data_IF_379510351959
#
_entry.id   IF_379510351959
#
_cell.length_a   1.000
_cell.length_b   1.000
_cell.length_c   1.000
_cell.angle_alpha   90.00
_cell.angle_beta   90.00
_cell.angle_gamma   90.00
#
_symmetry.space_group_name_H-M   'P 1'
#
loop_
_entity.id
_entity.type
_entity.pdbx_description
1 polymer ?
#
# COMPACT_ATOMS: atom_id res chain seq x y z
N UNK A 1 33.83 -12.99 -5.96
CA UNK A 1 32.75 -13.11 -4.83
C UNK A 1 31.99 -12.19 -4.87
N UNK A 2 30.75 -11.99 -5.72
CA UNK A 2 29.70 -10.89 -6.52
C UNK A 2 28.92 -10.39 -4.90
N UNK A 3 28.99 -10.02 -4.62
CA UNK A 3 28.74 -9.72 -2.92
C UNK A 3 26.47 -9.36 -3.83
N UNK A 4 25.70 -9.99 -2.54
CA UNK A 4 24.14 -8.66 -2.61
C UNK A 4 24.35 -7.74 -3.26
N UNK A 5 24.63 -7.01 -3.04
CA UNK A 5 24.66 -5.61 -3.74
C UNK A 5 24.91 -5.45 -5.20
N UNK A 6 25.90 -6.30 -5.80
CA UNK A 6 26.72 -6.46 -7.05
C UNK A 6 25.37 -7.24 -7.61
N UNK A 7 24.13 -8.02 -7.14
CA UNK A 7 23.49 -9.21 -7.86
C UNK A 7 22.08 -8.42 -7.68
N UNK A 8 21.70 -7.48 -6.72
CA UNK A 8 20.57 -6.22 -7.09
C UNK A 8 20.97 -5.36 -7.74
N UNK A 9 22.11 -5.16 -8.15
CA UNK A 9 22.43 -3.72 -8.85
C UNK A 9 22.04 -3.99 -10.39
N UNK A 10 21.90 -5.23 -10.41
CA UNK A 10 21.67 -5.86 -12.22
C UNK A 10 20.29 -6.29 -12.41
N UNK A 11 19.12 -5.75 -11.82
CA UNK A 11 17.94 -5.55 -11.87
C UNK A 11 17.44 -4.39 -11.39
N UNK A 12 16.80 -3.39 -12.34
CA UNK A 12 15.68 -2.61 -12.06
C UNK A 12 14.46 -2.99 -11.26
N UNK A 13 14.27 -3.00 -10.39
CA UNK A 13 13.20 -1.91 -9.16
C UNK A 13 12.40 -1.25 -10.21
N UNK A 14 11.53 -1.47 -10.67
CA UNK A 14 10.13 -0.68 -11.08
C UNK A 14 8.64 -1.11 -10.11
N UNK A 15 8.21 -0.24 -10.01
CA UNK A 15 6.22 -0.07 -9.57
C UNK A 15 5.64 -0.78 -10.98
N UNK A 16 5.63 -0.21 -12.11
CA UNK A 16 4.86 -0.61 -13.20
C UNK A 16 4.66 -2.24 -13.85
N UNK A 17 3.92 -3.27 -13.57
CA UNK A 17 3.56 -4.29 -13.75
C UNK A 17 3.43 -4.20 -15.79
N UNK A 18 3.40 -3.46 -16.56
CA UNK A 18 3.37 -2.96 -17.86
C UNK A 18 3.55 -2.46 -19.11
N UNK A 19 5.16 -2.26 -18.38
CA UNK A 19 6.19 -1.75 -19.47
C UNK A 19 6.27 -3.36 -20.35
N UNK A 20 6.55 -2.98 -22.01
CA UNK A 20 6.70 -4.48 -22.47
C UNK A 20 7.95 -4.83 -22.44
N UNK A 21 9.15 -3.36 -22.00
CA UNK A 21 10.48 -3.47 -22.05
C UNK A 21 11.22 -3.43 -20.74
N UNK A 22 10.44 -3.61 -19.78
CA UNK A 22 11.09 -3.95 -18.34
C UNK A 22 10.14 -5.02 -17.57
N UNK A 23 9.73 -6.22 -18.48
CA UNK A 23 9.60 -7.81 -17.76
C UNK A 23 10.09 -7.60 -16.54
N UNK A 24 11.66 -8.01 -16.74
CA UNK A 24 13.11 -8.55 -16.14
C UNK A 24 12.67 -8.60 -14.76
N UNK A 25 12.47 -7.78 -13.75
CA UNK A 25 11.64 -7.70 -11.80
C UNK A 25 11.53 -6.56 -11.63
N UNK A 26 10.00 -6.38 -11.87
CA UNK A 26 9.12 -5.31 -10.60
C UNK A 26 9.17 -6.38 -9.79
N UNK A 27 10.10 -5.40 -8.32
CA UNK A 27 9.41 -5.52 -7.72
C UNK A 27 7.88 -4.96 -7.00
N UNK A 28 7.12 -5.44 -7.28
CA UNK A 28 5.93 -5.12 -6.70
C UNK A 28 5.56 -5.23 -5.22
N UNK A 29 5.71 -4.02 -4.65
CA UNK A 29 5.05 -4.21 -3.24
C UNK A 29 4.28 -5.26 -2.72
N UNK A 30 3.38 -6.09 -3.45
CA UNK A 30 2.23 -6.91 -3.38
C UNK A 30 3.52 -8.24 -3.52
N UNK A 31 4.31 -8.75 -4.56
CA UNK A 31 5.03 -9.74 -4.86
C UNK A 31 6.23 -9.93 -3.32
N UNK A 32 6.25 -8.84 -3.08
CA UNK A 32 7.07 -8.90 -1.97
C UNK A 32 6.27 -9.26 -0.68
N UNK A 33 5.13 -8.99 -0.43
CA UNK A 33 4.03 -9.40 0.38
C UNK A 33 4.02 -10.88 0.20
N UNK A 34 3.57 -11.51 -0.32
CA UNK A 34 3.54 -12.71 -0.89
C UNK A 34 4.60 -13.85 -0.67
N UNK A 35 5.69 -13.14 -1.66
CA UNK A 35 7.09 -13.81 -1.06
C UNK A 35 7.62 -13.99 0.53
N UNK A 36 7.17 -13.17 1.05
CA UNK A 36 7.20 -13.12 2.75
C UNK A 36 6.50 -13.19 3.24
N UNK A 37 5.38 -13.80 3.28
CA UNK A 37 4.11 -14.50 3.96
C UNK A 37 4.16 -16.13 3.26
N UNK A 38 4.84 -16.62 2.46
CA UNK A 38 5.60 -17.47 1.68
C UNK A 38 6.84 -18.29 2.73
N UNK A 39 7.71 -17.11 2.96
CA UNK A 39 8.68 -17.81 3.85
C UNK A 39 8.17 -18.21 5.65
N UNK A 40 6.96 -17.13 5.93
CA UNK A 40 6.61 -17.21 7.19
C UNK A 40 5.72 -18.37 7.41
N UNK A 41 5.16 -18.73 6.15
CA UNK A 41 4.76 -20.02 6.45
C UNK A 41 5.69 -21.79 6.36
N UNK A 42 6.54 -21.29 6.26
CA UNK A 42 7.98 -22.40 5.80
C UNK A 42 7.66 -23.32 6.85
N UNK A 43 8.34 -24.03 6.72
CA UNK A 43 8.28 -25.38 7.24
C UNK A 43 9.29 -24.95 8.84
N UNK A 44 9.13 -24.67 9.98
CA UNK A 44 10.16 -24.79 10.93
C UNK A 44 10.75 -26.53 11.30
N UNK A 45 12.83 -26.54 11.00
CA UNK A 45 12.73 -27.92 11.56
C UNK A 45 12.95 -27.92 12.29
N UNK A 46 13.20 -26.93 13.53
CA UNK A 46 12.95 -27.62 15.07
C UNK A 46 11.85 -27.82 15.79
N UNK A 47 10.54 -27.37 15.41
CA UNK A 47 9.45 -27.51 15.69
C UNK A 47 8.15 -28.84 15.31
N UNK A 48 9.09 -29.20 13.72
CA UNK A 48 8.23 -30.12 12.89
C UNK A 48 6.80 -29.33 12.63
N UNK A 49 6.52 -28.38 12.96
CA UNK A 49 5.25 -27.77 12.05
C UNK A 49 5.05 -26.32 11.66
N UNK A 50 4.35 -26.30 10.77
CA UNK A 50 4.19 -25.12 9.90
C UNK A 50 3.77 -24.31 10.45
N UNK A 51 4.91 -22.55 10.42
CA UNK A 51 4.32 -21.91 10.89
C UNK A 51 3.52 -20.88 10.86
N UNK A 52 2.26 -21.15 9.78
CA UNK A 52 1.14 -21.18 9.34
C UNK A 52 0.11 -22.21 10.06
N UNK A 53 0.20 -22.45 10.83
CA UNK A 53 -0.02 -23.29 11.88
C UNK A 53 -0.57 -22.70 12.96
N UNK A 54 0.81 -22.40 13.51
CA UNK A 54 0.95 -21.47 14.48
C UNK A 54 0.43 -19.85 14.63
N UNK A 55 0.86 -19.33 13.10
CA UNK A 55 0.33 -17.77 13.01
C UNK A 55 -0.99 -17.45 12.65
N UNK A 56 -1.67 -18.16 12.11
CA UNK A 56 -2.72 -18.21 11.01
C UNK A 56 -2.20 -17.41 9.81
N UNK A 57 -1.51 -17.55 9.67
CA UNK A 57 -0.94 -16.32 8.62
C UNK A 57 -1.26 -16.77 6.99
N UNK A 58 -2.37 -16.48 5.88
CA UNK A 58 -2.91 -16.77 5.18
C UNK A 58 -3.28 -15.66 4.34
N UNK A 59 -2.36 -15.31 2.99
CA UNK A 59 -2.45 -14.36 1.91
C UNK A 59 -3.97 -14.43 1.56
N UNK A 60 -4.03 -13.52 1.43
CA UNK A 60 -5.72 -12.71 1.00
C UNK A 60 -5.07 -11.95 -0.66
N UNK A 61 -6.00 -13.22 -1.78
CA UNK A 61 -5.77 -12.64 -3.15
C UNK A 61 -6.55 -11.14 -2.94
N UNK A 62 -5.65 -10.63 -3.97
CA UNK A 62 -5.75 -9.29 -4.68
C UNK A 62 -7.04 -8.27 -4.96
N UNK A 63 -7.76 -9.81 -5.63
CA UNK A 63 -9.14 -8.98 -5.53
C UNK A 63 -10.39 -9.03 -4.39
N UNK A 64 -10.21 -10.01 -3.58
CA UNK A 64 -10.97 -10.05 -2.35
C UNK A 64 -10.51 -8.83 -1.58
N UNK A 65 -8.99 -8.29 -1.46
CA UNK A 65 -9.14 -7.27 -0.75
C UNK A 65 -9.28 -6.16 -1.17
N UNK A 66 -9.26 -5.81 -2.77
CA UNK A 66 -9.97 -4.63 -3.58
C UNK A 66 -11.35 -5.15 -3.53
N UNK A 67 -11.86 -5.51 -3.17
CA UNK A 67 -13.59 -5.70 -3.13
C UNK A 67 -14.07 -5.25 -1.85
N UNK A 68 -13.26 -5.98 -0.93
CA UNK A 68 -13.68 -5.36 0.52
C UNK A 68 -13.16 -4.28 0.89
N UNK A 69 -12.24 -3.40 0.91
CA UNK A 69 -11.97 -2.22 0.41
C UNK A 69 -13.24 -1.12 0.06
N UNK A 70 -13.08 -1.64 -1.56
CA UNK A 70 -13.97 -0.89 -1.94
C UNK A 70 -15.75 -0.57 -1.73
N UNK A 71 -15.68 -1.80 -0.94
CA UNK A 71 -17.24 -1.51 -0.18
C UNK A 71 -17.44 -1.46 1.27
N UNK A 72 -16.32 -1.41 1.74
CA UNK A 72 -15.98 -0.59 3.16
C UNK A 72 -16.03 1.37 3.09
N UNK A 73 -15.08 1.50 2.19
CA UNK A 73 -15.12 2.79 1.41
C UNK A 73 -16.01 3.90 1.27
N UNK A 74 -16.99 2.56 0.46
CA UNK A 74 -18.36 2.94 0.12
C UNK A 74 -19.07 3.03 0.88
N UNK A 75 -19.35 2.18 2.05
CA UNK A 75 -20.74 2.33 3.03
C UNK A 75 -19.78 3.45 3.85
N UNK A 76 -18.39 3.93 4.13
CA UNK A 76 -18.05 4.72 4.88
C UNK A 76 -18.57 6.15 4.50
N UNK A 77 -18.52 6.05 3.08
CA UNK A 77 -18.75 7.37 2.60
C UNK A 77 -20.01 7.81 2.32
N UNK A 78 -20.87 6.62 3.14
CA UNK A 78 -22.55 7.01 2.64
C UNK A 78 -23.59 6.28 1.50
N UNK A 79 -22.37 5.51 0.72
CA UNK A 79 -23.44 4.75 -0.21
C UNK A 79 -24.63 5.12 -1.20
N UNK A 80 -24.25 6.28 -1.75
CA UNK A 80 -24.85 7.41 -2.90
C UNK A 80 -24.39 6.77 -4.31
N UNK A 81 -25.39 6.87 -5.08
CA UNK A 81 -24.89 6.63 -7.28
C UNK A 81 -23.70 7.37 -7.42
N UNK A 82 -23.59 8.55 -6.56
CA UNK A 82 -22.19 9.16 -6.91
C UNK A 82 -21.14 9.16 -6.18
N UNK A 83 -21.18 8.08 -5.33
CA UNK A 83 -19.83 7.52 -4.90
C UNK A 83 -19.64 6.39 -5.42
N UNK A 84 -20.60 5.53 -6.12
CA UNK A 84 -20.50 4.75 -6.38
C UNK A 84 -20.25 4.60 -7.93
N UNK A 85 -20.15 5.75 -8.47
CA UNK A 85 -20.28 6.38 -9.86
C UNK A 85 -18.36 6.56 -9.94
N UNK A 86 -17.90 7.04 -8.49
CA UNK A 86 -16.91 7.42 -8.48
C UNK A 86 -15.63 6.35 -8.40
N UNK A 87 -16.11 5.04 -8.01
CA UNK A 87 -15.23 4.26 -7.74
C UNK A 87 -15.65 2.97 -8.87
N UNK A 88 -16.26 3.23 -9.98
CA UNK A 88 -16.27 2.72 -11.51
C UNK A 88 -14.78 3.41 -12.26
N UNK A 89 -14.56 2.13 -12.91
CA UNK A 89 -13.83 2.51 -14.33
C UNK A 89 -14.08 3.28 -15.28
N UNK A 90 -15.03 3.63 -15.36
CA UNK A 90 -15.78 4.16 -16.16
C UNK A 90 -16.49 5.89 -15.95
N UNK A 91 -15.29 6.16 -14.48
CA UNK A 91 -15.72 7.25 -14.09
C UNK A 91 -15.11 8.90 -15.21
N UNK A 92 -16.43 9.64 -15.48
CA UNK A 92 -16.20 10.87 -15.39
C UNK A 92 -16.08 11.97 -14.93
N UNK A 93 -15.34 12.65 -15.22
CA UNK A 93 -14.89 14.29 -13.92
C UNK A 93 -16.25 14.78 -14.29
N UNK A 94 -17.16 15.50 -13.23
CA UNK A 94 -17.67 16.63 -13.60
C UNK A 94 -17.94 17.74 -12.90
N UNK A 95 -17.52 18.70 -13.27
CA UNK A 95 -16.73 20.11 -13.02
C UNK A 95 -18.23 20.60 -11.94
N UNK A 96 -19.73 20.04 -12.58
CA UNK A 96 -20.44 21.39 -11.43
C UNK A 96 -20.79 20.33 -10.39
N UNK A 97 -19.66 19.07 -9.86
CA UNK A 97 -20.13 18.21 -8.57
C UNK A 97 -18.74 18.74 -7.91
N UNK A 98 -17.96 19.47 -8.14
CA UNK A 98 -16.50 20.01 -7.53
C UNK A 98 -16.51 20.26 -6.19
N UNK A 99 -17.91 20.92 -5.49
CA UNK A 99 -18.42 21.03 -3.80
C UNK A 99 -18.61 19.68 -3.37
N UNK A 100 -19.13 18.45 -3.77
CA UNK A 100 -19.59 17.44 -3.62
C UNK A 100 -18.04 16.42 -3.47
N UNK A 101 -17.16 16.37 -4.72
CA UNK A 101 -16.05 15.56 -4.43
C UNK A 101 -15.01 16.24 -3.39
N UNK A 102 -15.13 17.48 -3.43
CA UNK A 102 -14.03 17.95 -2.03
C UNK A 102 -14.85 17.71 -0.78
N UNK A 103 -15.73 17.70 -0.68
CA UNK A 103 -16.69 16.95 0.83
C UNK A 103 -15.81 15.29 1.04
N UNK A 104 -15.89 14.53 -0.48
CA UNK A 104 -15.97 13.26 -0.44
C UNK A 104 -13.92 13.04 0.17
N UNK A 105 -13.31 13.85 -0.61
CA UNK A 105 -12.07 14.05 -0.48
C UNK A 105 -11.68 14.34 0.71
N UNK A 106 -12.50 15.55 1.54
CA UNK A 106 -12.11 15.50 2.95
C UNK A 106 -12.47 14.44 3.99
N UNK A 107 -13.83 14.00 3.82
CA UNK A 107 -14.32 12.44 4.27
C UNK A 107 -13.10 11.43 4.15
N UNK A 108 -12.49 11.29 3.12
CA UNK A 108 -11.54 10.21 2.91
C UNK A 108 -10.52 10.59 3.77
N UNK A 109 -9.89 11.90 3.53
CA UNK A 109 -8.79 12.13 4.05
C UNK A 109 -8.79 12.08 5.74
N UNK A 110 -10.08 12.21 6.24
CA UNK A 110 -10.36 12.35 7.59
C UNK A 110 -10.42 10.79 8.37
N UNK A 111 -10.51 10.18 7.37
CA UNK A 111 -10.83 8.37 7.94
C UNK A 111 -10.10 8.14 8.88
N UNK A 112 -9.88 7.06 9.68
CA UNK A 112 -9.05 6.16 10.44
C UNK A 112 -9.27 4.86 9.96
N UNK A 113 -7.96 4.17 9.74
CA UNK A 113 -8.46 2.69 9.84
C UNK A 113 -7.48 2.00 10.37
N UNK A 114 -7.65 0.85 11.34
CA UNK A 114 -7.04 -0.01 12.28
C UNK A 114 -7.48 -1.45 10.95
N UNK A 115 -6.42 -2.03 10.85
CA UNK A 115 -6.12 -3.49 10.73
C UNK A 115 -5.76 -4.28 11.66
N UNK A 116 -6.68 -4.88 12.92
CA UNK A 116 -6.08 -5.69 14.20
C UNK A 116 -5.01 -7.09 13.62
N UNK A 117 -5.20 -7.27 12.42
CA UNK A 117 -4.39 -8.60 11.93
C UNK A 117 -3.98 -8.32 10.91
N UNK A 118 -2.78 -7.03 10.54
CA UNK A 118 -2.20 -6.73 8.87
C UNK A 118 -1.68 -7.66 8.85
N UNK A 119 -0.96 -8.69 8.79
CA UNK A 119 -0.03 -9.48 8.35
C UNK A 119 0.98 -8.70 7.70
N UNK A 120 1.77 -9.26 6.37
CA UNK A 120 2.44 -8.41 5.42
C UNK A 120 1.95 -7.06 4.51
N UNK A 121 0.93 -6.63 5.39
CA UNK A 121 0.33 -5.26 4.86
C UNK A 121 -1.18 -5.56 3.85
N UNK A 122 -1.59 -6.61 3.45
CA UNK A 122 -2.54 -6.74 1.87
C UNK A 122 -3.45 -5.84 2.40
N UNK A 123 -3.88 -5.51 3.42
CA UNK A 123 -5.58 -4.27 3.74
C UNK A 123 -5.12 -3.32 3.86
N UNK A 124 -3.95 -2.74 4.53
CA UNK A 124 -3.62 -1.62 4.42
C UNK A 124 -2.95 -0.97 3.34
N UNK A 125 -2.37 -1.23 2.60
CA UNK A 125 -1.85 -1.21 0.90
C UNK A 125 -2.89 -1.19 0.20
N UNK A 126 -3.73 -2.00 -0.03
CA UNK A 126 -5.25 -2.00 -1.13
C UNK A 126 -5.79 -0.61 -0.15
N UNK A 127 -5.92 -0.47 1.02
CA UNK A 127 -6.86 1.20 1.48
C UNK A 127 -5.85 1.70 0.74
N UNK A 128 -4.65 2.53 0.87
CA UNK A 128 -3.57 3.20 0.32
C UNK A 128 -4.12 3.53 -1.28
N UNK A 129 -3.51 2.63 -2.25
CA UNK A 129 -3.98 2.34 -3.33
C UNK A 129 -5.20 3.24 -3.96
N UNK A 130 -6.12 2.57 -3.22
CA UNK A 130 -7.41 2.42 -3.22
C UNK A 130 -8.39 4.14 -3.34
N UNK A 131 -7.77 4.78 -1.95
CA UNK A 131 -8.03 6.19 -1.62
C UNK A 131 -6.95 7.04 -2.53
N UNK A 132 -5.84 6.64 -3.66
CA UNK A 132 -5.23 7.66 -3.68
C UNK A 132 -5.52 7.62 -4.96
N UNK A 133 -6.22 6.26 -5.86
CA UNK A 133 -6.89 6.39 -6.84
C UNK A 133 -8.04 7.11 -7.19
N UNK A 134 -8.93 7.18 -5.91
CA UNK A 134 -10.00 7.75 -6.14
C UNK A 134 -9.83 9.40 -6.16
N UNK A 135 -8.77 9.97 -4.85
CA UNK A 135 -8.28 11.13 -4.88
C UNK A 135 -7.81 12.05 -6.02
N UNK A 136 -7.11 10.97 -6.53
CA UNK A 136 -6.45 11.50 -8.47
C UNK A 136 -7.93 11.31 -9.25
N UNK A 137 -8.91 11.30 -9.15
CA UNK A 137 -9.69 11.17 -9.92
C UNK A 137 -10.92 12.46 -9.30
N UNK A 138 -11.22 12.66 -8.48
CA UNK A 138 -11.59 13.78 -7.48
C UNK A 138 -10.78 14.83 -7.31
N UNK A 139 -9.55 14.66 -7.18
CA UNK A 139 -8.74 16.27 -6.78
C UNK A 139 -7.29 16.41 -7.38
N UNK A 140 -7.31 16.19 -8.88
CA UNK A 140 -5.83 15.73 -9.55
C UNK A 140 -5.25 16.75 -9.80
N UNK A 141 -5.15 17.68 -9.35
CA UNK A 141 -4.20 18.59 -8.45
C UNK A 141 -3.21 18.27 -7.79
N UNK A 142 -3.45 17.57 -6.68
CA UNK A 142 -2.63 17.11 -5.67
C UNK A 142 -1.59 16.19 -6.25
N UNK A 143 -0.21 16.42 -5.02
CA UNK A 143 1.24 15.65 -5.38
C UNK A 143 0.97 14.26 -4.63
N UNK A 144 0.67 13.33 -5.91
CA UNK A 144 0.16 11.51 -5.29
C UNK A 144 1.70 11.53 -4.48
N UNK A 145 2.92 11.97 -3.84
CA UNK A 145 3.88 11.60 -2.48
C UNK A 145 3.09 12.62 -1.45
N UNK A 146 2.80 13.44 -1.41
CA UNK A 146 2.04 14.23 -0.63
C UNK A 146 0.60 13.32 0.11
N UNK A 147 -0.29 12.81 -0.70
CA UNK A 147 -0.86 12.50 -0.55
C UNK A 147 -0.77 11.08 -0.07
N UNK A 148 -0.04 10.15 -0.47
CA UNK A 148 0.43 8.62 0.38
C UNK A 148 1.18 8.97 1.59
N UNK A 149 1.84 10.00 1.68
CA UNK A 149 2.43 10.24 2.78
C UNK A 149 1.64 10.40 3.83
N UNK A 150 0.73 11.72 3.51
CA UNK A 150 -0.49 11.80 4.41
C UNK A 150 -1.82 10.77 4.68
N UNK A 151 -1.83 10.01 4.04
CA UNK A 151 -2.72 8.74 4.13
C UNK A 151 -1.89 7.98 5.01
N UNK A 152 -0.26 7.69 5.01
CA UNK A 152 -0.02 6.60 5.72
C UNK A 152 0.22 7.15 7.10
N UNK A 153 0.65 8.51 6.97
CA UNK A 153 0.78 9.16 8.82
C UNK A 153 -0.64 9.56 9.30
N UNK A 154 -1.48 9.71 8.95
CA UNK A 154 -2.76 10.39 9.32
C UNK A 154 -3.79 8.63 9.13
N UNK A 155 -4.08 8.17 8.09
CA UNK A 155 -5.06 7.55 8.12
C UNK A 155 -5.20 5.51 8.60
N UNK A 156 -4.11 4.84 8.55
CA UNK A 156 -3.84 4.08 8.61
C UNK A 156 -3.00 3.48 9.69
N UNK A 157 -3.34 2.07 10.26
CA UNK A 157 -2.83 1.80 11.23
C UNK A 157 -3.14 0.09 11.20
N UNK A 158 -1.91 -0.50 11.56
CA UNK A 158 -1.90 -1.86 11.91
C UNK A 158 -2.02 -2.54 13.01
N UNK A 159 -1.54 -3.75 13.18
CA UNK A 159 -1.31 -4.66 14.74
C UNK A 159 -1.14 -5.82 13.76
N UNK A 160 -0.10 -6.43 14.38
CA UNK A 160 0.18 -8.49 14.27
C UNK A 160 0.78 -9.01 15.56
N UNK A 161 0.16 -9.77 15.81
CA UNK A 161 1.05 -11.02 16.75
C UNK A 161 2.40 -10.85 16.59
N UNK A 162 2.88 -10.81 14.97
CA UNK A 162 4.58 -11.35 14.37
C UNK A 162 4.95 -9.85 14.02
N UNK A 163 6.12 -9.33 14.54
CA UNK A 163 6.45 -8.27 14.63
C UNK A 163 7.14 -8.52 13.34
N UNK A 164 7.53 -9.17 12.62
CA UNK A 164 8.39 -9.52 11.15
C UNK A 164 7.39 -9.02 10.44
N UNK A 165 5.81 -9.03 10.27
CA UNK A 165 5.13 -9.13 9.51
C UNK A 165 4.38 -7.78 9.69
N UNK A 166 4.41 -6.71 11.17
CA UNK A 166 4.41 -5.15 11.10
C UNK A 166 5.70 -4.41 10.23
N UNK A 167 7.15 -5.25 10.22
CA UNK A 167 7.83 -4.72 9.88
C UNK A 167 7.83 -4.39 8.14
N UNK A 168 7.27 -5.66 7.19
CA UNK A 168 7.31 -5.81 5.98
C UNK A 168 5.93 -4.99 5.75
N UNK A 169 5.19 -4.48 6.69
CA UNK A 169 4.29 -3.67 6.36
C UNK A 169 4.91 -2.09 6.34
N UNK A 170 5.80 -1.48 7.01
CA UNK A 170 6.17 -0.61 7.27
C UNK A 170 7.46 -0.21 5.79
N UNK A 171 8.01 -1.43 5.67
CA UNK A 171 9.04 -1.60 4.28
C UNK A 171 7.97 -1.08 3.14
N UNK A 172 6.87 -2.27 2.75
CA UNK A 172 6.09 -2.08 1.46
C UNK A 172 5.48 -0.15 1.69
N UNK A 173 4.89 0.15 2.24
CA UNK A 173 5.18 1.58 2.87
C UNK A 173 5.80 2.74 1.82
N UNK A 174 6.77 2.05 2.67
CA UNK A 174 8.26 2.83 2.56
C UNK A 174 8.74 2.85 0.70
N UNK A 175 8.98 1.60 0.17
CA UNK A 175 9.13 1.27 -0.74
C UNK A 175 7.77 2.25 -1.64
N UNK A 176 6.53 2.24 -1.59
CA UNK A 176 5.25 2.41 -2.51
C UNK A 176 5.62 4.34 -2.07
N UNK A 177 6.14 4.87 -1.27
CA UNK A 177 6.38 6.52 -1.04
C UNK A 177 7.33 7.05 -1.64
N UNK A 178 8.84 6.28 -1.96
CA UNK A 178 10.53 6.34 -2.39
C UNK A 178 9.92 6.31 -4.33
N UNK A 179 9.43 5.36 -4.33
CA UNK A 179 9.16 5.28 -6.21
C UNK A 179 7.85 6.39 -6.57
N UNK A 180 7.44 7.23 -5.62
CA UNK A 180 7.00 8.52 -6.68
C UNK A 180 7.43 9.63 -6.30
N UNK A 181 9.13 9.59 -5.52
CA UNK A 181 9.83 10.52 -5.62
C UNK A 181 10.17 11.29 -6.51
N UNK A 182 10.14 12.36 -7.04
CA UNK A 182 11.41 12.75 -7.99
C UNK A 182 12.41 12.45 -7.46
N UNK A 183 13.14 12.20 -8.37
CA UNK A 183 14.78 12.19 -8.37
C UNK A 183 15.86 13.21 -9.05
N UNK A 184 16.11 14.16 -7.76
CA UNK A 184 16.97 14.84 -8.17
C UNK A 184 18.99 14.33 -8.02
N UNK A 185 19.31 14.14 -8.73
CA UNK A 185 20.79 13.47 -8.85
C UNK A 185 21.61 15.00 -8.46
N UNK A 186 21.04 16.11 -8.19
CA UNK A 186 22.12 17.20 -7.75
C UNK A 186 21.86 17.09 -6.30
N UNK A 187 20.77 17.01 -5.50
CA UNK A 187 20.90 16.90 -4.35
C UNK A 187 21.50 15.57 -3.18
N UNK A 188 21.90 15.40 -2.33
CA UNK A 188 22.15 14.63 -1.27
C UNK A 188 21.23 13.74 -1.55
N UNK A 189 21.20 11.89 -1.40
CA UNK A 189 20.69 11.07 -1.07
C UNK A 189 19.44 11.21 -2.44
N UNK A 190 19.63 11.99 -3.90
CA UNK A 190 18.80 11.89 -5.08
C UNK A 190 17.82 12.65 -4.44
N UNK A 191 17.91 14.02 -3.65
CA UNK A 191 16.63 14.48 -3.25
C UNK A 191 15.64 13.67 -2.36
N UNK A 192 15.76 12.78 -2.52
CA UNK A 192 14.67 11.81 -1.38
C UNK A 192 14.54 12.33 0.18
N UNK A 193 13.20 12.27 0.37
CA UNK A 193 12.74 13.06 1.86
C UNK A 193 13.33 12.21 2.80
N UNK A 194 13.36 12.63 4.10
CA UNK A 194 13.13 11.55 5.28
C UNK A 194 11.87 10.88 5.06
N UNK A 195 11.98 9.50 5.17
CA UNK A 195 10.78 8.36 5.31
C UNK A 195 9.96 9.02 6.79
N UNK A 196 8.70 8.49 6.73
CA UNK A 196 8.03 8.74 7.85
C UNK A 196 8.17 7.87 9.13
N UNK A 197 7.79 8.36 10.23
CA UNK A 197 8.13 7.24 11.73
C UNK A 197 6.68 6.31 11.68
N UNK A 198 6.69 5.47 11.15
CA UNK A 198 5.64 4.56 11.28
C UNK A 198 5.80 3.31 12.34
N UNK A 199 6.84 4.02 13.50
CA UNK A 199 6.74 2.99 14.56
C UNK A 199 5.67 2.43 15.60
N UNK A 200 4.84 3.43 15.74
CA UNK A 200 3.44 3.94 16.61
C UNK A 200 2.23 3.35 15.60
N UNK A 201 2.12 3.61 14.32
CA UNK A 201 1.07 2.90 13.30
C UNK A 201 1.27 1.84 13.19
N UNK A 202 1.91 1.16 12.99
CA UNK A 202 1.96 -0.67 12.28
C UNK A 202 3.30 -1.14 13.59
N UNK A 203 2.23 -1.80 14.74
CA UNK A 203 3.15 -2.31 16.10
C UNK A 203 2.64 -4.04 15.95
N UNK A 204 3.32 -4.11 16.92
CA UNK A 204 3.45 -5.94 17.12
C UNK A 204 2.72 -5.44 18.23
N UNK A 205 1.55 -6.76 18.24
CA UNK A 205 1.01 -6.79 19.68
C UNK A 205 1.06 -7.98 20.46
#
# INVERSE_FOLDING_TARGET
EKGLISILGRYNFTIEENSPEEQQVALDPELLGKVFENLLGAYNPETKETARNQSGSFYTPREIVNYMVDESLIAYLGDSELIRSIFNNNFTFDESKVDEYNKIADKLKSVKVLDPACGSGAFPMGLLNRMIDILERISPDESIYDLKLFIIENCLYGSDIQSIAAQITKLRFFISLICDCEKDVSKPNFGIPTLPNLETKFVSA
#
